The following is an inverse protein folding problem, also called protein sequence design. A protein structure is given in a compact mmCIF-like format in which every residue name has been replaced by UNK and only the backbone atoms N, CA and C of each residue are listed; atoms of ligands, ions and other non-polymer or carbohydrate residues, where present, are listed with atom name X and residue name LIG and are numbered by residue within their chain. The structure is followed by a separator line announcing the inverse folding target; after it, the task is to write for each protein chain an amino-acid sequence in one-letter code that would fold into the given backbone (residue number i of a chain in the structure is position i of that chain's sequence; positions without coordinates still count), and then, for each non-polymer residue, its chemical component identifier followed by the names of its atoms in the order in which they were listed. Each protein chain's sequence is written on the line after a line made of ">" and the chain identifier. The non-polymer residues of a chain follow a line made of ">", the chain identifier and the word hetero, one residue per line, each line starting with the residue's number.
data_IF_083300083154
#
_entry.id   IF_083300083154
#
_cell.length_a   1.000
_cell.length_b   1.000
_cell.length_c   1.000
_cell.angle_alpha   90.00
_cell.angle_beta   90.00
_cell.angle_gamma   90.00
#
_symmetry.space_group_name_H-M   'P 1'
#
loop_
_entity.id
_entity.type
_entity.pdbx_description
1 polymer ?
#
# COMPACT_ATOMS: atom_id res chain seq x y z
N UNK A 1 11.72 30.81 -19.52
CA UNK A 1 12.25 31.64 -20.65
C UNK A 1 13.25 31.77 -20.77
N UNK A 2 14.34 32.44 -19.21
CA UNK A 2 15.57 32.63 -20.26
C UNK A 2 16.88 31.52 -20.15
N UNK A 3 16.55 30.53 -19.55
CA UNK A 3 17.06 29.56 -19.60
C UNK A 3 17.27 28.79 -20.75
N UNK A 4 15.89 28.59 -20.86
CA UNK A 4 14.99 27.92 -22.24
C UNK A 4 16.27 28.52 -23.96
N UNK A 5 15.53 29.71 -23.87
CA UNK A 5 16.73 30.77 -24.85
C UNK A 5 18.04 30.38 -24.99
N UNK A 6 18.95 30.41 -23.30
CA UNK A 6 20.27 29.84 -23.90
C UNK A 6 20.46 28.55 -24.92
N UNK A 7 19.63 27.61 -23.75
CA UNK A 7 19.65 26.16 -24.90
C UNK A 7 19.21 25.93 -25.91
N UNK A 8 18.43 26.72 -26.32
CA UNK A 8 18.00 26.77 -28.01
C UNK A 8 19.14 27.32 -28.76
N UNK A 9 19.82 28.37 -28.51
CA UNK A 9 20.84 28.76 -29.15
C UNK A 9 22.49 28.29 -28.86
N UNK A 10 22.14 26.88 -28.39
CA UNK A 10 23.81 26.64 -27.91
C UNK A 10 23.84 24.84 -28.80
N UNK A 11 24.58 24.73 -29.34
CA UNK A 11 24.75 23.22 -30.69
C UNK A 11 25.42 22.47 -29.52
N UNK A 12 26.68 22.66 -29.08
CA UNK A 12 27.09 21.73 -28.26
C UNK A 12 27.16 22.95 -26.41
N UNK A 13 28.28 22.37 -25.51
CA UNK A 13 28.21 22.47 -23.95
C UNK A 13 29.42 23.48 -23.81
N UNK A 14 30.55 23.70 -24.31
CA UNK A 14 31.49 24.52 -24.99
C UNK A 14 30.61 26.03 -25.24
N UNK A 15 29.84 25.96 -26.32
CA UNK A 15 28.79 26.93 -26.74
C UNK A 15 28.01 27.15 -25.63
N UNK A 16 27.12 26.76 -25.07
CA UNK A 16 26.44 27.03 -23.72
C UNK A 16 27.12 27.29 -22.50
N UNK A 17 28.26 26.96 -22.32
CA UNK A 17 28.84 27.50 -20.80
C UNK A 17 29.83 28.78 -21.61
N UNK A 18 30.40 29.13 -23.18
CA UNK A 18 30.54 30.63 -23.24
C UNK A 18 29.12 31.30 -23.21
N UNK A 19 28.21 31.22 -23.72
CA UNK A 19 27.33 31.94 -23.84
C UNK A 19 26.55 32.85 -22.16
N UNK A 20 26.41 31.32 -21.68
CA UNK A 20 26.03 31.60 -19.68
C UNK A 20 27.17 33.05 -19.54
N UNK A 21 28.42 32.63 -19.66
CA UNK A 21 29.52 33.43 -19.61
C UNK A 21 28.97 35.03 -19.70
N UNK A 22 28.55 34.98 -21.30
CA UNK A 22 28.71 36.02 -22.53
C UNK A 22 27.22 37.10 -21.45
N UNK A 23 26.36 36.15 -21.61
CA UNK A 23 24.70 37.00 -20.64
C UNK A 23 25.12 37.40 -19.53
N UNK A 24 26.13 37.10 -18.69
CA UNK A 24 26.62 37.59 -17.15
C UNK A 24 27.21 38.71 -17.42
N UNK A 25 27.48 39.12 -18.47
CA UNK A 25 27.96 40.68 -18.32
C UNK A 25 27.17 41.94 -18.57
N UNK A 26 26.10 40.76 -19.28
CA UNK A 26 25.02 42.40 -19.37
C UNK A 26 23.47 41.76 -18.50
N UNK A 27 23.76 40.85 -17.36
CA UNK A 27 22.61 40.54 -16.89
C UNK A 27 22.26 41.33 -15.80
N UNK A 28 21.06 41.63 -15.13
CA UNK A 28 20.59 42.33 -14.18
C UNK A 28 21.04 41.47 -12.83
N UNK A 29 20.79 42.14 -11.72
CA UNK A 29 21.37 41.38 -10.30
C UNK A 29 20.72 40.11 -9.93
N UNK A 30 19.46 39.99 -9.85
CA UNK A 30 18.71 39.16 -9.68
C UNK A 30 18.98 37.79 -10.98
N UNK A 31 19.05 38.32 -11.79
CA UNK A 31 19.49 37.33 -13.00
C UNK A 31 20.98 37.15 -13.14
N UNK A 32 21.95 37.84 -12.79
CA UNK A 32 23.42 36.84 -11.99
C UNK A 32 23.47 35.91 -10.97
N UNK A 33 22.25 36.37 -10.04
CA UNK A 33 22.45 35.23 -9.05
C UNK A 33 22.00 34.18 -9.69
N UNK A 34 20.35 33.96 -10.25
CA UNK A 34 20.12 33.18 -10.99
C UNK A 34 21.40 32.32 -11.54
N UNK A 35 22.59 33.11 -12.51
CA UNK A 35 23.37 32.37 -14.04
C UNK A 35 23.97 32.28 -13.13
N UNK A 36 24.96 32.14 -11.59
CA UNK A 36 25.65 32.06 -10.35
C UNK A 36 25.02 30.49 -9.79
N UNK A 37 24.01 30.44 -9.94
CA UNK A 37 23.35 28.81 -9.42
C UNK A 37 23.06 28.02 -10.51
N UNK A 38 22.98 28.65 -11.38
CA UNK A 38 23.35 27.49 -12.54
C UNK A 38 24.70 27.09 -12.92
N UNK A 39 25.56 28.35 -13.14
CA UNK A 39 27.07 27.48 -13.09
C UNK A 39 27.47 27.42 -12.36
N UNK A 40 27.45 27.74 -10.83
CA UNK A 40 27.91 26.38 -9.79
C UNK A 40 27.47 25.03 -9.66
N UNK A 41 26.23 24.83 -10.31
CA UNK A 41 25.11 23.63 -10.52
C UNK A 41 25.69 22.60 -11.46
N UNK A 42 25.92 23.38 -12.81
CA UNK A 42 27.12 23.36 -13.82
C UNK A 42 28.54 22.55 -13.64
N UNK A 43 29.17 23.59 -13.08
CA UNK A 43 30.21 23.26 -12.81
C UNK A 43 30.65 21.91 -11.78
N UNK A 44 29.36 21.52 -10.99
CA UNK A 44 29.04 20.36 -10.09
C UNK A 44 28.85 19.50 -11.13
N UNK A 45 28.20 19.73 -12.38
CA UNK A 45 28.21 18.44 -13.39
C UNK A 45 29.17 18.47 -14.83
N UNK A 46 30.59 19.12 -14.70
CA UNK A 46 31.19 19.25 -15.96
C UNK A 46 32.29 18.99 -15.63
N UNK A 47 32.90 17.76 -15.96
CA UNK A 47 34.19 17.17 -16.06
C UNK A 47 34.87 18.19 -17.41
N UNK A 48 35.73 18.69 -16.90
CA UNK A 48 36.61 19.86 -18.06
C UNK A 48 36.99 19.10 -19.13
N UNK A 49 37.14 17.38 -19.17
CA UNK A 49 37.75 16.74 -20.39
C UNK A 49 36.78 15.64 -21.20
N UNK A 50 35.34 16.37 -21.16
CA UNK A 50 34.53 15.04 -21.65
C UNK A 50 34.75 15.55 -23.40
N UNK A 51 35.93 14.87 -23.73
CA UNK A 51 36.12 14.76 -25.42
C UNK A 51 34.65 14.46 -26.11
N UNK A 52 34.89 14.42 -27.20
CA UNK A 52 34.01 13.82 -28.55
C UNK A 52 33.77 12.51 -28.13
N UNK A 53 32.52 12.03 -27.59
CA UNK A 53 32.65 10.02 -27.45
C UNK A 53 32.07 9.92 -28.67
N UNK A 54 32.95 9.33 -29.71
CA UNK A 54 32.95 8.47 -30.90
C UNK A 54 32.03 7.49 -30.52
N UNK A 55 30.78 7.08 -30.87
CA UNK A 55 29.98 6.58 -31.06
C UNK A 55 30.38 4.92 -31.63
N UNK A 56 31.14 4.26 -31.06
CA UNK A 56 31.50 3.15 -32.65
C UNK A 56 30.12 2.45 -33.42
N UNK A 57 30.22 1.73 -34.07
CA UNK A 57 28.91 0.70 -34.35
C UNK A 57 29.01 -0.81 -33.92
N UNK A 58 29.68 -0.86 -32.99
CA UNK A 58 29.57 -1.91 -32.34
C UNK A 58 29.04 -1.97 -30.45
N UNK A 59 29.04 -2.76 -29.90
CA UNK A 59 28.20 -3.18 -28.44
C UNK A 59 29.22 -2.39 -27.81
N UNK A 60 28.83 -1.38 -26.76
CA UNK A 60 29.69 -0.16 -26.77
C UNK A 60 28.79 -0.08 -24.95
N UNK A 61 29.56 -0.11 -24.06
CA UNK A 61 29.36 -0.26 -22.47
C UNK A 61 29.71 1.40 -21.91
N UNK A 62 28.66 2.28 -21.38
CA UNK A 62 29.09 3.66 -20.90
C UNK A 62 29.17 3.26 -19.12
N UNK A 63 30.34 2.70 -19.03
CA UNK A 63 30.97 2.82 -17.36
C UNK A 63 30.51 4.01 -16.48
N UNK A 64 29.33 4.60 -15.47
CA UNK A 64 29.23 5.77 -15.20
C UNK A 64 29.87 6.09 -13.65
N UNK A 65 30.18 4.44 -13.31
CA UNK A 65 30.91 4.09 -11.75
C UNK A 65 31.76 5.34 -11.46
N UNK A 66 32.97 5.83 -12.32
CA UNK A 66 34.26 6.74 -11.89
C UNK A 66 33.74 8.08 -11.36
N UNK A 67 32.18 8.25 -12.31
CA UNK A 67 31.97 10.09 -11.70
C UNK A 67 31.37 9.88 -10.16
N UNK A 68 31.56 11.23 -9.71
CA UNK A 68 32.26 11.80 -8.35
C UNK A 68 31.07 11.77 -7.93
N UNK A 69 29.98 12.16 -7.97
CA UNK A 69 28.70 12.50 -8.19
C UNK A 69 27.56 11.59 -8.50
N UNK A 70 26.40 11.24 -7.55
CA UNK A 70 25.20 10.29 -8.12
C UNK A 70 24.33 11.58 -9.05
N UNK A 71 24.50 12.95 -8.94
CA UNK A 71 23.88 13.75 -10.50
C UNK A 71 24.63 13.81 -11.21
N UNK A 72 25.77 13.98 -11.37
CA UNK A 72 27.01 14.20 -12.70
C UNK A 72 26.98 12.51 -13.09
N UNK A 73 26.56 11.15 -12.75
CA UNK A 73 26.10 9.87 -13.39
C UNK A 73 25.13 9.86 -14.16
N UNK A 74 23.96 10.95 -13.41
CA UNK A 74 22.66 10.85 -14.25
C UNK A 74 22.23 12.18 -15.33
N UNK A 75 23.28 12.84 -15.02
CA UNK A 75 23.63 14.08 -16.20
C UNK A 75 24.04 13.63 -17.38
N UNK A 76 25.13 12.74 -17.23
CA UNK A 76 26.43 12.16 -18.16
C UNK A 76 24.97 11.50 -18.93
N UNK A 77 24.51 10.35 -18.25
CA UNK A 77 23.71 9.24 -18.99
C UNK A 77 22.83 9.86 -19.73
N UNK A 78 21.81 10.59 -19.05
CA UNK A 78 21.14 11.76 -20.29
C UNK A 78 21.45 12.51 -21.10
N UNK A 79 22.61 12.81 -21.10
CA UNK A 79 23.58 13.75 -22.16
C UNK A 79 23.74 12.64 -23.53
N UNK A 80 24.27 11.80 -23.36
CA UNK A 80 24.87 10.69 -23.66
C UNK A 80 23.08 9.84 -24.67
N UNK A 81 22.02 9.35 -24.06
CA UNK A 81 21.32 9.14 -24.45
C UNK A 81 20.22 10.13 -25.53
N UNK A 82 20.30 11.46 -25.12
CA UNK A 82 19.99 12.70 -25.87
C UNK A 82 21.18 12.37 -27.61
N UNK A 83 22.35 12.16 -27.20
CA UNK A 83 22.88 11.94 -28.41
C UNK A 83 22.72 11.11 -28.94
N UNK A 84 22.87 9.72 -28.32
CA UNK A 84 22.34 8.36 -29.17
C UNK A 84 21.01 8.66 -30.02
N UNK A 85 20.32 8.98 -29.32
CA UNK A 85 18.59 9.33 -29.75
C UNK A 85 18.50 10.27 -31.13
N UNK A 86 18.96 11.60 -30.82
CA UNK A 86 19.63 12.50 -32.02
C UNK A 86 19.93 11.57 -33.25
N UNK A 87 20.97 10.77 -33.30
CA UNK A 87 21.33 9.86 -33.96
C UNK A 87 20.31 9.08 -34.82
N UNK A 88 19.87 8.13 -33.85
CA UNK A 88 18.65 7.58 -34.56
C UNK A 88 17.62 8.67 -34.95
N UNK A 89 17.76 9.65 -34.53
CA UNK A 89 16.41 10.34 -35.62
C UNK A 89 17.02 10.75 -36.83
N UNK A 90 17.96 11.35 -36.63
CA UNK A 90 18.80 11.79 -38.07
C UNK A 90 19.38 10.42 -39.04
N UNK A 91 18.26 9.16 -38.54
CA UNK A 91 18.88 7.52 -38.98
C UNK A 91 20.39 7.41 -39.52
N UNK A 92 21.31 7.97 -39.13
CA UNK A 92 22.58 7.60 -38.82
C UNK A 92 22.93 6.41 -38.16
N UNK A 93 22.01 5.97 -37.09
CA UNK A 93 22.57 4.44 -36.58
C UNK A 93 20.43 3.86 -36.88
N UNK A 94 20.96 2.53 -36.96
CA UNK A 94 19.60 1.74 -37.35
C UNK A 94 19.33 0.35 -36.75
N UNK A 95 18.40 0.01 -35.97
CA UNK A 95 17.95 -1.37 -35.23
C UNK A 95 18.86 -1.09 -33.60
N UNK A 96 18.94 -0.06 -33.32
CA UNK A 96 19.92 0.09 -31.89
C UNK A 96 19.37 -0.38 -30.98
N UNK A 97 19.93 -1.11 -30.04
CA UNK A 97 19.47 -1.74 -28.96
C UNK A 97 19.73 -0.52 -27.78
N UNK A 98 18.86 -0.17 -26.63
CA UNK A 98 19.28 1.15 -25.85
C UNK A 98 18.88 0.16 -24.58
N UNK A 99 20.09 -0.30 -24.14
CA UNK A 99 20.17 -0.95 -22.40
C UNK A 99 20.61 -0.08 -21.17
N UNK A 100 19.71 0.47 -20.59
CA UNK A 100 19.96 1.29 -19.32
C UNK A 100 19.79 0.71 -17.81
N UNK A 101 20.64 0.18 -17.31
CA UNK A 101 20.95 -0.02 -16.11
C UNK A 101 20.71 0.63 -14.98
N UNK A 102 19.64 0.92 -13.94
CA UNK A 102 19.16 1.46 -12.81
C UNK A 102 18.23 2.78 -13.14
N UNK A 103 17.58 2.53 -14.10
CA UNK A 103 17.24 3.57 -14.97
C UNK A 103 15.56 4.62 -13.75
N UNK A 104 15.81 3.98 -12.72
CA UNK A 104 14.82 4.99 -12.11
C UNK A 104 15.63 6.09 -11.49
N UNK A 105 16.67 6.03 -11.75
CA UNK A 105 17.52 7.40 -11.43
C UNK A 105 17.61 8.29 -12.44
N UNK A 106 16.86 7.95 -13.63
CA UNK A 106 16.66 9.41 -14.70
C UNK A 106 15.38 9.57 -14.49
N UNK A 107 14.61 8.91 -14.01
CA UNK A 107 13.20 9.56 -13.83
C UNK A 107 12.87 10.37 -12.86
N UNK A 108 13.93 10.45 -11.84
CA UNK A 108 13.76 11.17 -10.60
C UNK A 108 13.73 12.64 -10.99
N UNK A 109 14.05 13.40 -12.22
CA UNK A 109 14.44 14.62 -13.08
C UNK A 109 12.95 14.40 -14.08
N UNK A 110 12.50 15.73 -14.07
CA UNK A 110 11.10 16.34 -14.78
C UNK A 110 10.80 16.11 -16.10
N UNK A 111 12.47 16.02 -16.68
CA UNK A 111 12.63 15.95 -18.46
C UNK A 111 13.49 15.01 -18.37
N UNK A 112 13.73 14.30 -18.75
CA UNK A 112 14.41 12.89 -18.90
C UNK A 112 13.95 12.95 -20.56
N UNK A 113 14.78 12.23 -21.06
CA UNK A 113 14.57 11.73 -22.66
C UNK A 113 13.91 10.53 -22.57
N UNK A 114 13.78 9.73 -21.63
CA UNK A 114 13.29 7.97 -21.01
C UNK A 114 12.37 7.98 -21.72
N UNK A 115 11.62 9.35 -21.40
CA UNK A 115 9.73 9.78 -21.61
C UNK A 115 9.41 9.58 -23.01
N UNK A 116 10.63 10.21 -24.25
CA UNK A 116 10.10 10.50 -25.35
C UNK A 116 11.01 9.00 -25.83
N UNK A 117 11.89 8.52 -25.59
CA UNK A 117 12.18 7.49 -26.05
C UNK A 117 11.38 6.07 -25.91
N UNK A 118 10.73 5.97 -24.94
CA UNK A 118 9.55 5.27 -24.58
C UNK A 118 8.55 5.28 -25.38
N UNK A 119 8.18 6.32 -26.18
CA UNK A 119 7.22 6.53 -27.09
C UNK A 119 7.44 6.12 -28.10
N UNK A 120 8.98 6.83 -28.87
CA UNK A 120 8.82 6.90 -29.97
C UNK A 120 10.08 6.22 -30.81
N UNK A 121 10.66 5.67 -30.11
CA UNK A 121 11.74 4.10 -30.46
C UNK A 121 11.49 3.31 -31.26
N UNK A 122 10.44 2.89 -31.14
CA UNK A 122 9.76 1.43 -32.22
C UNK A 122 10.28 1.44 -33.23
N UNK A 123 10.35 2.60 -34.25
CA UNK A 123 10.06 2.70 -35.35
C UNK A 123 11.86 2.80 -36.01
N UNK A 124 12.50 3.39 -34.56
CA UNK A 124 13.71 3.73 -35.07
C UNK A 124 14.95 2.19 -34.07
N UNK A 125 14.53 1.95 -33.45
CA UNK A 125 15.11 0.48 -32.39
C UNK A 125 14.51 0.44 -31.30
N UNK A 126 14.95 -0.03 -30.06
CA UNK A 126 14.55 -1.00 -29.05
C UNK A 126 15.14 -0.49 -27.62
N UNK A 127 14.22 0.10 -26.10
CA UNK A 127 14.55 0.47 -25.57
C UNK A 127 14.47 -0.60 -24.39
N UNK A 128 15.47 -0.80 -23.44
CA UNK A 128 15.75 -1.93 -22.53
C UNK A 128 16.10 -1.32 -21.57
N UNK A 129 15.28 -1.17 -20.34
CA UNK A 129 15.47 -0.64 -18.79
C UNK A 129 15.18 -1.73 -17.41
N UNK A 130 16.58 -1.33 -16.76
CA UNK A 130 16.48 -2.58 -15.70
C UNK A 130 16.55 -1.27 -14.62
N UNK A 131 15.56 -1.76 -13.34
CA UNK A 131 15.49 -1.49 -12.19
C UNK A 131 15.01 -1.94 -11.07
N UNK A 132 15.22 -1.75 -9.81
CA UNK A 132 14.69 -2.30 -8.85
C UNK A 132 13.92 -1.87 -8.14
N UNK A 133 13.29 -0.51 -8.63
CA UNK A 133 12.15 0.20 -7.99
C UNK A 133 11.11 0.50 -8.99
N UNK A 134 9.91 -0.45 -9.25
CA UNK A 134 9.52 0.23 -10.32
C UNK A 134 8.46 1.43 -9.82
N UNK A 135 8.28 1.43 -8.68
CA UNK A 135 7.57 2.93 -8.21
C UNK A 135 8.00 4.25 -8.82
N UNK A 136 9.34 4.52 -8.87
CA UNK A 136 9.99 5.26 -9.56
C UNK A 136 9.72 5.62 -10.92
N UNK A 137 9.21 4.52 -11.64
CA UNK A 137 9.31 5.07 -13.05
C UNK A 137 7.92 5.71 -13.24
N UNK A 138 7.76 6.16 -14.15
CA UNK A 138 6.66 7.28 -14.30
C UNK A 138 5.56 5.99 -14.82
N UNK A 139 4.34 6.42 -14.45
CA UNK A 139 3.23 5.35 -15.26
C UNK A 139 2.98 5.12 -16.59
N UNK A 140 3.04 6.30 -17.20
CA UNK A 140 2.85 6.76 -18.24
C UNK A 140 4.27 5.94 -19.73
N UNK A 141 4.89 6.15 -18.85
CA UNK A 141 6.22 5.64 -19.32
C UNK A 141 6.44 4.02 -19.07
N UNK A 142 5.82 3.02 -17.98
CA UNK A 142 5.85 1.95 -17.74
C UNK A 142 4.86 1.19 -18.62
N UNK A 143 3.46 2.02 -18.71
CA UNK A 143 2.22 1.97 -19.92
C UNK A 143 3.16 1.25 -21.80
N UNK A 144 4.29 2.09 -21.90
CA UNK A 144 4.79 2.23 -23.21
C UNK A 144 5.69 0.77 -23.64
N UNK A 145 5.89 0.16 -22.36
CA UNK A 145 6.54 -1.24 -22.44
C UNK A 145 5.98 -2.17 -22.52
N UNK A 146 6.04 -2.63 -23.81
CA UNK A 146 5.39 -3.87 -24.42
C UNK A 146 5.86 -5.22 -23.91
N UNK A 147 7.00 -5.50 -23.29
CA UNK A 147 7.43 -6.64 -22.70
C UNK A 147 7.95 -6.46 -21.29
N UNK A 148 7.58 -6.82 -19.89
CA UNK A 148 7.94 -6.43 -18.84
C UNK A 148 8.24 -7.94 -17.70
N UNK A 149 9.40 -8.36 -18.27
CA UNK A 149 9.89 -9.23 -17.09
C UNK A 149 10.26 -8.33 -15.04
N UNK A 150 9.82 -9.71 -15.12
CA UNK A 150 9.83 -8.97 -13.51
C UNK A 150 10.59 -10.38 -12.32
N UNK A 151 11.51 -10.14 -11.89
CA UNK A 151 11.60 -11.09 -10.49
C UNK A 151 11.10 -10.90 -9.22
N UNK A 152 11.21 -11.52 -8.34
CA UNK A 152 10.20 -11.00 -7.00
C UNK A 152 10.40 -9.71 -6.71
N UNK A 153 9.62 -8.89 -6.46
CA UNK A 153 9.31 -7.78 -6.30
C UNK A 153 9.13 -7.53 -4.65
N UNK A 154 9.65 -6.87 -4.02
CA UNK A 154 9.01 -5.72 -2.31
C UNK A 154 7.17 -5.83 -2.25
N UNK A 155 7.14 -5.28 -1.53
CA UNK A 155 5.43 -4.93 -0.92
C UNK A 155 5.55 -3.59 -1.71
N UNK A 156 6.15 -2.82 -1.97
CA UNK A 156 5.47 -1.45 -2.82
C UNK A 156 5.06 -1.79 -3.84
N UNK A 157 6.21 -2.31 -4.41
CA UNK A 157 6.32 -1.95 -6.20
C UNK A 157 4.96 -3.37 -6.41
N UNK A 158 5.01 -4.23 -5.44
CA UNK A 158 4.06 -5.31 -6.09
C UNK A 158 2.46 -5.20 -6.05
N UNK A 159 2.39 -3.73 -4.99
CA UNK A 159 1.11 -3.14 -5.44
C UNK A 159 0.75 -2.30 -6.65
N UNK A 160 1.41 -2.18 -7.30
CA UNK A 160 1.39 -1.77 -8.48
C UNK A 160 0.79 -2.67 -9.78
N UNK A 161 1.02 -3.91 -9.20
CA UNK A 161 0.77 -5.14 -10.18
C UNK A 161 -1.02 -5.81 -9.64
N UNK A 162 -1.98 -4.49 -8.84
CA UNK A 162 -2.96 -5.48 -8.10
C UNK A 162 -3.82 -4.78 -9.24
N UNK A 163 -3.67 -4.79 -10.51
CA UNK A 163 -4.56 -5.24 -11.55
C UNK A 163 -4.94 -6.21 -11.92
N UNK A 164 -4.09 -7.13 -11.78
CA UNK A 164 -3.99 -8.40 -11.88
C UNK A 164 -3.53 -9.41 -10.88
N UNK A 165 -4.60 -10.34 -10.13
CA UNK A 165 -4.47 -10.81 -9.03
C UNK A 165 -3.32 -11.89 -9.15
N UNK A 166 -3.62 -12.80 -9.89
CA UNK A 166 -3.15 -14.24 -10.48
C UNK A 166 -1.01 -13.66 -10.85
N UNK A 167 -0.85 -12.41 -11.10
CA UNK A 167 0.29 -12.08 -12.02
C UNK A 167 0.79 -11.54 -10.71
N UNK A 168 -0.13 -10.64 -9.58
CA UNK A 168 0.54 -9.97 -8.98
C UNK A 168 0.96 -11.26 -7.13
N UNK A 169 0.12 -12.56 -7.32
CA UNK A 169 0.40 -13.25 -6.49
C UNK A 169 1.63 -14.51 -7.10
N UNK A 170 1.76 -14.85 -8.55
CA UNK A 170 2.96 -14.92 -9.02
C UNK A 170 3.95 -14.70 -8.70
N UNK A 171 4.39 -13.26 -9.29
CA UNK A 171 5.21 -12.43 -8.73
C UNK A 171 5.39 -12.96 -7.24
N UNK A 172 4.97 -12.53 -6.35
CA UNK A 172 4.98 -12.71 -4.47
C UNK A 172 5.71 -13.89 -4.27
N UNK A 173 5.87 -14.77 -5.57
CA UNK A 173 6.05 -16.25 -4.86
C UNK A 173 7.17 -16.81 -5.93
N UNK A 174 7.91 -16.12 -6.18
CA UNK A 174 9.00 -16.67 -7.57
C UNK A 174 10.17 -16.23 -6.42
N UNK A 175 10.94 -17.57 -6.73
CA UNK A 175 12.42 -17.74 -5.80
C UNK A 175 12.99 -17.13 -6.49
N UNK A 176 14.74 -17.20 -6.08
CA UNK A 176 15.90 -17.17 -6.70
C UNK A 176 16.11 -17.31 -8.19
N UNK A 177 16.20 -16.26 -9.16
CA UNK A 177 16.37 -16.76 -10.38
C UNK A 177 15.44 -17.34 -10.80
N UNK A 178 14.05 -16.85 -10.54
CA UNK A 178 12.77 -16.72 -11.52
C UNK A 178 12.21 -15.99 -11.63
N UNK A 179 11.38 -15.62 -12.33
CA UNK A 179 10.87 -14.38 -13.18
C UNK A 179 9.93 -14.69 -13.90
N UNK A 180 8.67 -13.95 -14.31
CA UNK A 180 7.87 -14.03 -14.98
C UNK A 180 7.55 -12.55 -15.82
N UNK A 181 7.05 -12.76 -17.10
CA UNK A 181 6.27 -11.75 -17.54
C UNK A 181 4.77 -11.04 -17.53
N UNK A 182 5.07 -10.14 -16.79
CA UNK A 182 3.82 -9.66 -16.38
C UNK A 182 2.56 -8.90 -17.34
N UNK A 183 3.37 -9.04 -18.43
CA UNK A 183 2.08 -8.35 -19.74
C UNK A 183 1.84 -9.71 -20.41
N UNK A 184 2.11 -10.82 -19.81
CA UNK A 184 1.63 -12.08 -20.45
C UNK A 184 0.03 -12.15 -21.34
N UNK A 185 0.41 -12.48 -22.33
CA UNK A 185 -1.37 -12.18 -23.18
C UNK A 185 -2.63 -12.67 -22.39
N UNK A 186 -2.10 -14.45 -22.22
CA UNK A 186 -2.94 -15.32 -21.15
C UNK A 186 -3.16 -14.92 -19.54
N UNK A 187 -3.02 -13.80 -19.28
CA UNK A 187 -2.26 -13.64 -17.77
C UNK A 187 -3.52 -13.56 -17.03
N UNK A 188 -4.52 -13.66 -17.63
CA UNK A 188 -6.17 -14.29 -16.86
C UNK A 188 -6.56 -15.34 -16.54
N UNK A 189 -5.42 -16.13 -17.13
CA UNK A 189 -5.45 -17.81 -17.16
C UNK A 189 -4.68 -18.62 -16.86
N UNK A 190 -3.20 -17.92 -17.07
CA UNK A 190 -2.08 -18.62 -16.13
C UNK A 190 -1.00 -17.50 -16.31
N UNK A 191 0.38 -17.49 -15.40
CA UNK A 191 1.17 -16.88 -15.37
C UNK A 191 2.55 -17.94 -15.08
N UNK A 192 4.03 -17.39 -16.53
CA UNK A 192 4.44 -17.93 -16.78
C UNK A 192 5.86 -17.76 -15.73
N UNK A 193 6.17 -18.61 -14.79
CA UNK A 193 7.23 -18.68 -13.92
C UNK A 193 8.64 -19.29 -14.86
N UNK A 194 9.13 -18.63 -15.23
CA UNK A 194 10.38 -18.69 -16.01
C UNK A 194 11.84 -18.98 -14.70
N UNK A 195 12.94 -19.95 -15.08
CA UNK A 195 13.66 -19.90 -14.17
C UNK A 195 14.82 -19.80 -14.93
N UNK A 196 15.83 -18.90 -14.79
CA UNK A 196 17.39 -18.52 -14.85
C UNK A 196 18.38 -19.62 -14.94
N UNK A 197 18.72 -20.42 -15.80
CA UNK A 197 19.78 -21.38 -15.67
C UNK A 197 21.03 -20.81 -16.49
N UNK A 198 21.78 -20.64 -15.45
CA UNK A 198 23.09 -20.25 -16.07
C UNK A 198 24.38 -21.15 -17.01
N UNK A 199 24.23 -22.24 -17.26
CA UNK A 199 24.74 -23.16 -17.46
C UNK A 199 24.39 -23.81 -18.89
N UNK A 200 22.95 -23.49 -19.36
CA UNK A 200 22.37 -23.74 -20.40
C UNK A 200 22.41 -25.34 -20.83
N UNK A 201 22.79 -26.02 -19.95
CA UNK A 201 22.44 -27.94 -19.79
C UNK A 201 21.29 -28.14 -19.43
N UNK A 202 20.68 -27.53 -18.29
CA UNK A 202 19.50 -28.10 -18.15
C UNK A 202 18.24 -27.44 -18.59
N UNK A 203 17.25 -28.26 -19.43
CA UNK A 203 15.79 -27.46 -19.65
C UNK A 203 15.08 -27.78 -18.49
N UNK A 204 14.21 -27.07 -17.92
CA UNK A 204 13.41 -27.33 -16.55
C UNK A 204 12.20 -26.83 -17.39
N UNK A 205 11.30 -27.51 -17.50
CA UNK A 205 9.79 -27.23 -17.94
C UNK A 205 9.27 -25.97 -17.45
N UNK A 206 8.94 -24.94 -17.75
CA UNK A 206 7.92 -23.68 -17.82
C UNK A 206 6.89 -23.98 -16.98
N UNK A 207 6.90 -23.77 -15.46
CA UNK A 207 5.91 -23.79 -14.83
C UNK A 207 4.91 -22.69 -14.63
N UNK A 208 3.55 -23.75 -14.62
CA UNK A 208 2.73 -22.22 -14.89
C UNK A 208 1.29 -21.89 -13.70
N UNK A 209 1.16 -21.18 -13.27
CA UNK A 209 0.16 -20.68 -12.31
C UNK A 209 -0.74 -20.29 -12.73
N UNK A 210 -1.98 -21.51 -12.69
CA UNK A 210 -3.16 -21.23 -13.53
C UNK A 210 -4.43 -20.70 -12.56
N UNK A 211 -4.97 -19.89 -13.42
CA UNK A 211 -6.60 -18.76 -12.98
C UNK A 211 -7.58 -19.81 -12.06
N UNK A 212 -7.79 -21.07 -12.21
CA UNK A 212 -8.54 -21.92 -12.06
C UNK A 212 -8.64 -22.76 -11.67
N UNK A 213 -7.99 -23.94 -10.67
CA UNK A 213 -9.12 -24.80 -10.17
C UNK A 213 -8.61 -24.59 -8.83
N UNK A 214 -10.23 -24.83 -7.63
CA UNK A 214 -10.45 -25.04 -6.48
C UNK A 214 -9.14 -25.16 -5.81
N UNK A 215 -9.12 -24.71 -4.48
CA UNK A 215 -8.41 -25.57 -2.94
C UNK A 215 -8.46 -27.35 -3.47
N UNK A 216 -7.71 -27.31 -3.55
CA UNK A 216 -7.13 -28.53 -2.40
C UNK A 216 -5.27 -29.29 -3.22
N UNK A 217 -4.94 -29.31 -1.86
CA UNK A 217 -3.70 -29.95 -1.97
C UNK A 217 -2.36 -30.06 -2.75
N UNK A 218 -1.44 -28.92 -1.90
CA UNK A 218 0.19 -29.45 -1.91
C UNK A 218 0.96 -29.96 -1.02
N UNK A 219 0.86 -31.64 -0.79
CA UNK A 219 1.99 -32.31 -0.76
C UNK A 219 3.42 -31.70 -1.44
N UNK A 220 4.62 -31.88 -1.57
CA UNK A 220 5.15 -32.09 0.02
C UNK A 220 6.50 -31.82 -0.56
N UNK A 221 7.46 -31.38 0.34
CA UNK A 221 9.15 -31.21 0.36
C UNK A 221 9.16 -29.72 -0.07
N UNK A 222 10.19 -29.17 0.61
CA UNK A 222 11.10 -29.75 1.99
C UNK A 222 11.12 -28.20 2.71
N UNK A 223 10.94 -28.86 4.14
CA UNK A 223 10.83 -27.63 5.18
C UNK A 223 9.68 -27.57 6.37
N UNK A 224 9.91 -28.50 7.17
CA UNK A 224 9.33 -28.54 8.45
C UNK A 224 7.66 -29.10 8.52
N UNK A 225 7.76 -30.26 9.18
CA UNK A 225 6.45 -30.66 9.79
C UNK A 225 5.85 -29.72 10.73
N UNK A 226 4.52 -28.80 9.74
CA UNK A 226 3.60 -28.36 10.58
C UNK A 226 2.35 -28.71 10.10
N UNK A 227 0.90 -29.64 10.42
CA UNK A 227 -0.23 -29.97 9.92
C UNK A 227 -0.74 -28.42 8.98
N UNK A 228 -1.21 -28.80 8.06
CA UNK A 228 -1.54 -27.78 6.84
C UNK A 228 -2.65 -26.77 7.85
N UNK A 229 -2.49 -25.59 7.79
CA UNK A 229 -2.86 -24.61 8.69
C UNK A 229 -4.13 -24.43 8.41
N UNK A 230 -5.60 -24.62 8.04
CA UNK A 230 -6.46 -23.77 7.76
C UNK A 230 -6.55 -22.69 8.63
N UNK A 231 -6.39 -21.58 8.27
CA UNK A 231 -6.82 -20.16 8.93
C UNK A 231 -8.24 -19.62 8.53
N UNK A 232 -8.71 -20.47 7.35
CA UNK A 232 -10.25 -19.90 7.62
C UNK A 232 -10.74 -20.71 8.36
N UNK A 233 -10.90 -21.85 8.31
CA UNK A 233 -11.44 -22.81 9.82
C UNK A 233 -10.78 -22.32 11.15
N UNK A 234 -9.94 -21.95 11.35
CA UNK A 234 -9.33 -21.65 12.79
C UNK A 234 -10.09 -20.07 12.88
N UNK A 235 -10.16 -19.46 11.70
CA UNK A 235 -10.14 -17.96 12.50
C UNK A 235 -11.81 -17.80 12.43
N UNK A 236 -12.64 -18.73 12.08
CA UNK A 236 -14.12 -18.85 11.64
C UNK A 236 -14.34 -18.93 13.57
N UNK A 237 -13.49 -20.41 13.68
CA UNK A 237 -13.69 -21.18 14.64
C UNK A 237 -13.33 -20.05 16.18
N UNK A 238 -12.46 -19.26 16.23
CA UNK A 238 -12.27 -18.44 17.16
C UNK A 238 -13.16 -17.17 17.32
N UNK A 239 -13.91 -16.62 15.99
CA UNK A 239 -14.83 -16.21 15.75
C UNK A 239 -16.19 -16.15 15.83
N UNK A 240 -16.42 -18.07 15.89
CA UNK A 240 -17.38 -18.15 16.75
C UNK A 240 -17.88 -18.40 18.04
N UNK A 241 -16.64 -18.34 18.75
CA UNK A 241 -16.99 -18.79 20.19
C UNK A 241 -16.57 -16.78 21.03
N UNK A 242 -15.78 -16.00 20.31
CA UNK A 242 -15.74 -14.67 20.22
C UNK A 242 -14.89 -13.66 19.77
N UNK A 243 -15.23 -12.56 20.36
CA UNK A 243 -14.47 -11.56 19.25
C UNK A 243 -12.89 -11.55 19.44
N UNK A 244 -11.99 -11.37 18.59
CA UNK A 244 -10.70 -11.17 18.41
C UNK A 244 -10.06 -10.48 17.49
N UNK A 245 -8.62 -9.92 18.16
CA UNK A 245 -7.75 -9.13 17.11
C UNK A 245 -7.03 -9.91 16.15
N UNK A 246 -6.46 -9.45 15.19
CA UNK A 246 -5.80 -10.62 14.19
C UNK A 246 -4.33 -10.92 15.24
N UNK A 247 -3.42 -9.95 15.89
CA UNK A 247 -2.67 -10.05 16.85
C UNK A 247 -2.72 -11.31 17.66
N UNK A 248 -3.93 -11.60 18.18
CA UNK A 248 -4.55 -12.41 19.26
C UNK A 248 -4.60 -14.25 18.31
N UNK A 249 -5.33 -13.61 17.72
CA UNK A 249 -5.51 -14.84 16.75
C UNK A 249 -4.30 -15.34 15.96
N UNK A 250 -3.17 -14.15 16.07
CA UNK A 250 -1.91 -14.69 15.30
C UNK A 250 -1.22 -15.61 16.63
N UNK A 251 -1.43 -14.86 17.73
CA UNK A 251 -0.66 -15.92 19.19
C UNK A 251 -1.32 -17.45 19.04
N UNK A 252 -2.38 -17.56 19.08
CA UNK A 252 -3.69 -18.82 19.76
C UNK A 252 -2.45 -19.62 18.60
N UNK A 253 -2.76 -19.18 17.09
CA UNK A 253 -2.68 -20.13 15.86
C UNK A 253 -0.92 -20.44 15.79
N UNK A 254 -0.17 -19.20 16.01
CA UNK A 254 1.24 -19.73 15.96
C UNK A 254 1.60 -20.57 17.17
N UNK A 255 1.17 -20.45 18.31
CA UNK A 255 0.96 -21.71 19.77
C UNK A 255 0.82 -22.71 19.01
N UNK A 256 -0.39 -22.89 18.26
CA UNK A 256 -1.07 -24.37 18.45
C UNK A 256 -0.48 -25.13 17.43
N UNK A 257 0.22 -24.32 16.39
CA UNK A 257 0.84 -25.37 15.54
C UNK A 257 2.06 -25.01 14.76
N UNK A 258 2.90 -23.98 16.06
CA UNK A 258 4.47 -24.16 16.06
C UNK A 258 5.17 -23.35 15.03
N UNK A 259 4.32 -21.91 14.71
CA UNK A 259 4.85 -21.49 13.06
C UNK A 259 5.03 -20.09 14.17
N UNK A 260 6.28 -19.13 13.10
CA UNK A 260 6.20 -17.88 13.48
C UNK A 260 5.08 -16.96 13.75
N UNK A 261 5.08 -15.88 14.61
CA UNK A 261 3.76 -15.10 15.28
C UNK A 261 3.75 -13.77 13.42
N UNK A 262 4.99 -13.72 13.12
CA UNK A 262 4.36 -12.70 11.85
C UNK A 262 4.04 -13.16 10.53
N UNK A 263 4.60 -14.70 10.27
CA UNK A 263 3.70 -15.77 9.54
C UNK A 263 1.57 -15.74 9.57
N UNK A 264 1.54 -16.05 10.58
CA UNK A 264 1.01 -16.16 11.14
C UNK A 264 -0.18 -15.01 10.84
N UNK A 265 0.21 -14.23 11.00
CA UNK A 265 -0.57 -12.44 11.48
C UNK A 265 -0.40 -12.17 9.89
N UNK A 266 0.30 -12.18 9.18
CA UNK A 266 0.12 -11.71 7.52
C UNK A 266 -0.98 -13.06 6.78
N UNK A 267 -1.29 -14.48 7.39
CA UNK A 267 -2.15 -14.89 6.66
C UNK A 267 -3.60 -14.69 7.15
N UNK A 268 -3.38 -14.10 8.17
CA UNK A 268 -4.78 -13.70 9.24
C UNK A 268 -5.18 -12.27 8.73
N UNK A 269 -4.52 -11.88 8.03
CA UNK A 269 -5.14 -10.24 8.09
C UNK A 269 -5.52 -10.53 6.39
N UNK A 270 -4.66 -11.30 5.82
CA UNK A 270 -5.41 -11.77 4.13
C UNK A 270 -6.87 -12.00 4.15
N UNK A 271 -6.85 -13.20 5.48
CA UNK A 271 -7.72 -14.24 5.48
C UNK A 271 -9.33 -13.68 5.96
N UNK A 272 -8.97 -11.98 6.87
CA UNK A 272 -10.02 -11.61 7.63
C UNK A 272 -10.05 -10.20 6.84
N UNK A 273 -9.48 -10.06 5.50
CA UNK A 273 -10.22 -9.21 4.91
C UNK A 273 -10.70 -10.09 3.73
N UNK A 274 -10.09 -11.34 2.96
CA UNK A 274 -11.52 -12.10 2.42
C UNK A 274 -12.70 -12.14 3.09
N UNK A 275 -12.77 -12.67 4.31
CA UNK A 275 -13.92 -13.16 5.02
C UNK A 275 -15.00 -11.71 5.15
N UNK A 276 -14.31 -10.51 5.41
CA UNK A 276 -15.25 -9.26 5.30
C UNK A 276 -15.62 -8.87 3.64
N UNK A 277 -15.05 -9.61 3.22
CA UNK A 277 -15.61 -8.78 1.65
C UNK A 277 -16.55 -9.72 1.28
N UNK A 278 -16.28 -10.79 1.63
CA UNK A 278 -17.22 -11.81 1.68
C UNK A 278 -18.61 -11.99 2.40
N UNK A 279 -18.44 -11.14 3.39
CA UNK A 279 -19.84 -10.19 4.20
C UNK A 279 -19.82 -11.52 5.18
N UNK A 280 -18.77 -12.21 5.71
CA UNK A 280 -18.89 -13.55 6.59
C UNK A 280 -18.43 -13.14 7.85
N UNK A 281 -17.61 -11.77 8.14
CA UNK A 281 -17.25 -11.15 8.99
C UNK A 281 -17.30 -9.98 9.06
N UNK A 282 -17.57 -9.16 10.07
CA UNK A 282 -17.55 -7.87 10.78
C UNK A 282 -16.22 -7.33 11.37
N UNK A 283 -16.41 -5.99 11.85
CA UNK A 283 -14.79 -5.47 12.32
C UNK A 283 -15.69 -4.03 13.07
N UNK A 284 -15.31 -4.16 14.37
CA UNK A 284 -15.50 -2.65 15.09
C UNK A 284 -14.38 -2.55 15.06
N UNK A 285 -13.71 -1.13 15.72
CA UNK A 285 -12.79 -0.43 15.66
C UNK A 285 -12.65 0.18 17.81
N UNK A 286 -11.58 -0.41 18.77
CA UNK A 286 -11.82 -0.23 19.69
C UNK A 286 -10.51 0.58 20.54
N UNK A 287 -10.95 1.57 21.42
CA UNK A 287 -9.37 1.83 22.05
C UNK A 287 -9.14 1.21 23.76
N UNK A 288 -7.78 0.87 23.12
CA UNK A 288 -7.48 0.25 24.63
C UNK A 288 -6.12 0.68 24.59
N UNK A 289 -5.62 0.94 25.97
CA UNK A 289 -4.20 1.88 26.39
C UNK A 289 -4.66 3.22 24.93
N UNK A 290 -5.49 4.01 24.79
CA UNK A 290 -4.92 5.12 23.91
C UNK A 290 -4.83 4.49 22.73
N UNK A 291 -4.87 3.27 22.58
CA UNK A 291 -4.54 3.35 20.63
C UNK A 291 -5.62 2.49 20.11
N UNK A 292 -6.06 2.57 18.50
CA UNK A 292 -6.92 2.13 17.94
C UNK A 292 -6.58 0.18 17.92
N UNK A 293 -7.20 -0.27 18.16
CA UNK A 293 -7.63 -1.58 18.22
C UNK A 293 -9.00 -2.18 17.06
N UNK A 294 -8.79 -3.26 16.25
CA UNK A 294 -9.62 -3.45 14.85
C UNK A 294 -10.34 -4.60 15.83
N UNK A 295 -10.98 -4.96 16.22
CA UNK A 295 -11.70 -6.69 16.40
C UNK A 295 -12.40 -6.97 15.46
N UNK A 296 -12.66 -8.08 15.26
CA UNK A 296 -13.30 -9.07 14.00
C UNK A 296 -14.89 -9.60 14.81
N UNK A 297 -15.45 -10.35 14.55
CA UNK A 297 -16.68 -11.18 14.81
C UNK A 297 -17.47 -11.81 13.56
N UNK A 298 -17.81 -12.95 14.13
CA UNK A 298 -18.09 -13.85 12.90
C UNK A 298 -19.43 -13.23 12.69
N UNK A 299 -20.26 -13.11 11.35
CA UNK A 299 -21.68 -12.75 10.75
C UNK A 299 -22.71 -13.78 11.11
N UNK A 300 -22.32 -15.14 11.25
CA UNK A 300 -23.06 -15.85 11.02
C UNK A 300 -23.09 -17.33 11.89
N UNK A 301 -23.38 -17.80 12.78
CA UNK A 301 -24.31 -17.93 13.42
C UNK A 301 -24.55 -16.85 14.77
N UNK A 302 -23.44 -16.52 15.25
CA UNK A 302 -23.64 -16.06 16.60
C UNK A 302 -23.41 -14.26 16.78
N UNK A 303 -24.47 -13.68 16.54
CA UNK A 303 -24.33 -12.09 16.74
C UNK A 303 -24.58 -11.91 18.24
N UNK A 304 -24.71 -12.78 18.85
CA UNK A 304 -24.79 -13.17 20.25
C UNK A 304 -23.22 -12.47 21.05
N UNK A 305 -22.28 -13.01 19.68
CA UNK A 305 -20.46 -13.09 20.16
C UNK A 305 -20.10 -11.34 20.39
N UNK A 306 -20.84 -10.51 19.34
CA UNK A 306 -20.51 -9.32 18.89
C UNK A 306 -21.57 -8.43 20.15
N UNK A 307 -22.84 -8.77 20.42
CA UNK A 307 -23.30 -8.36 21.48
C UNK A 307 -22.72 -8.19 23.03
N UNK A 308 -22.50 -9.33 23.21
CA UNK A 308 -21.68 -9.45 24.26
C UNK A 308 -20.36 -9.38 24.50
N UNK A 309 -19.49 -9.23 23.27
CA UNK A 309 -17.96 -8.33 23.22
C UNK A 309 -18.14 -7.13 23.77
N UNK A 310 -19.41 -6.09 22.95
CA UNK A 310 -19.44 -5.16 23.11
C UNK A 310 -19.47 -4.60 24.68
N UNK A 311 -20.62 -5.39 24.95
CA UNK A 311 -20.80 -5.55 26.38
C UNK A 311 -20.06 -5.21 27.28
N UNK A 312 -19.28 -6.07 27.49
CA UNK A 312 -18.09 -6.29 27.85
C UNK A 312 -17.03 -5.28 28.27
N UNK A 313 -17.18 -4.72 26.93
CA UNK A 313 -16.18 -3.54 26.38
C UNK A 313 -16.52 -2.26 27.14
N UNK A 314 -17.83 -2.23 27.09
CA UNK A 314 -18.41 -1.22 27.72
C UNK A 314 -18.86 -1.11 29.53
N UNK A 315 -18.54 -2.29 29.79
CA UNK A 315 -18.21 -1.97 30.88
C UNK A 315 -16.95 -2.05 31.52
N UNK A 316 -15.94 -2.80 30.91
CA UNK A 316 -14.26 -2.29 31.09
C UNK A 316 -14.08 -0.48 31.37
N UNK A 317 -14.91 0.16 30.01
CA UNK A 317 -14.73 1.34 29.84
C UNK A 317 -15.05 2.23 30.76
N UNK A 318 -16.32 1.49 31.48
CA UNK A 318 -17.10 2.22 32.93
C UNK A 318 -16.43 1.94 34.41
N UNK A 319 -15.74 0.73 34.22
CA UNK A 319 -14.73 0.66 35.35
C UNK A 319 -14.12 0.88 35.41
N UNK A 320 -13.03 1.53 33.97
CA UNK A 320 -11.51 2.54 34.48
C UNK A 320 -11.94 4.07 34.58
N UNK A 321 -13.00 4.36 34.29
CA UNK A 321 -13.56 5.39 34.37
C UNK A 321 -13.91 6.36 35.91
N UNK A 322 -13.96 4.93 36.53
CA UNK A 322 -14.45 4.76 38.37
C UNK A 322 -16.41 4.62 38.00
N UNK A 323 -16.83 4.33 37.38
CA UNK A 323 -18.66 4.27 37.05
C UNK A 323 -18.85 3.10 37.95
N UNK A 324 -19.83 3.25 39.15
CA UNK A 324 -20.54 1.86 39.61
C UNK A 324 -21.35 1.36 38.45
N UNK A 325 -21.06 0.08 38.22
CA UNK A 325 -22.43 -0.70 37.72
C UNK A 325 -23.37 -1.58 38.79
N UNK A 326 -24.68 -1.00 38.52
CA UNK A 326 -25.68 -1.61 39.38
C UNK A 326 -25.80 -3.28 38.49
N UNK A 327 -26.02 -3.65 37.48
CA UNK A 327 -26.38 -4.69 36.90
C UNK A 327 -26.09 -4.63 35.72
N UNK A 328 -25.45 -5.68 34.97
CA UNK A 328 -25.28 -6.09 33.46
C UNK A 328 -26.43 -7.32 33.08
N UNK A 329 -27.48 -6.94 32.10
CA UNK A 329 -28.41 -7.90 32.14
C UNK A 329 -27.57 -8.82 30.58
N UNK A 330 -28.41 -10.07 30.91
CA UNK A 330 -28.01 -11.15 30.01
C UNK A 330 -28.16 -10.92 28.65
N UNK A 331 -27.65 -11.40 27.42
CA UNK A 331 -27.99 -11.30 26.29
C UNK A 331 -29.72 -11.73 25.58
N UNK A 332 -30.85 -11.08 25.34
CA UNK A 332 -32.22 -11.87 25.59
C UNK A 332 -32.87 -11.62 26.51
N UNK A 333 -32.40 -11.06 27.74
CA UNK A 333 -33.19 -10.79 28.68
C UNK A 333 -34.15 -9.37 28.25
N UNK A 334 -35.56 -9.68 28.08
CA UNK A 334 -36.67 -8.58 27.75
C UNK A 334 -37.02 -7.51 28.90
N UNK A 335 -37.11 -6.20 28.71
CA UNK A 335 -37.54 -4.99 29.32
C UNK A 335 -36.71 -4.49 30.75
N UNK A 336 -35.24 -4.63 30.26
CA UNK A 336 -34.28 -4.44 31.69
C UNK A 336 -32.97 -4.04 29.67
N UNK A 337 -32.11 -2.78 30.26
CA UNK A 337 -31.01 -2.20 29.57
C UNK A 337 -29.81 -3.12 29.60
N UNK A 338 -29.26 -3.20 28.63
CA UNK A 338 -28.21 -3.92 28.67
C UNK A 338 -26.73 -3.73 30.16
N UNK A 339 -26.78 -2.47 30.26
CA UNK A 339 -25.63 -2.36 31.63
C UNK A 339 -26.32 -1.11 32.38
N UNK A 340 -27.02 -1.04 33.92
CA UNK A 340 -27.59 -0.19 34.40
C UNK A 340 -26.74 0.76 35.33
N UNK A 341 -26.39 1.88 35.83
CA UNK A 341 -25.69 2.33 36.45
C UNK A 341 -26.84 2.97 37.65
N UNK A 342 -26.12 3.89 37.73
CA UNK A 342 -26.81 4.88 39.26
C UNK A 342 -27.60 6.40 38.31
N UNK A 343 -26.23 6.87 37.13
CA UNK A 343 -26.63 7.92 36.49
C UNK A 343 -27.26 7.77 35.75
N UNK A 344 -26.87 6.62 34.15
CA UNK A 344 -27.44 6.62 33.39
C UNK A 344 -27.38 4.76 32.81
N UNK A 345 -28.56 4.09 31.62
CA UNK A 345 -28.27 3.36 30.86
C UNK A 345 -27.88 3.15 29.79
N UNK A 346 -27.34 1.80 29.49
CA UNK A 346 -26.24 1.68 28.27
C UNK A 346 -27.64 0.56 27.66
N UNK A 347 -27.37 1.24 26.35
CA UNK A 347 -28.26 -0.54 25.68
C UNK A 347 -27.23 -0.90 24.36
N UNK A 348 -26.69 -1.90 24.00
CA UNK A 348 -25.79 -2.25 22.68
C UNK A 348 -26.98 -2.40 21.68
N UNK A 349 -26.26 -1.64 20.78
CA UNK A 349 -27.07 -1.89 19.43
C UNK A 349 -26.19 -2.29 18.37
N UNK A 350 -26.74 -3.92 17.92
CA UNK A 350 -25.82 -4.30 16.55
C UNK A 350 -26.10 -4.21 15.30
N UNK A 351 -27.65 -3.44 15.58
CA UNK A 351 -28.03 -2.87 13.99
C UNK A 351 -28.90 -3.83 13.63
N UNK A 352 -28.97 -4.96 14.09
CA UNK A 352 -29.60 -5.86 13.55
C UNK A 352 -31.05 -6.66 13.63
N UNK A 353 -31.53 -5.41 14.91
CA UNK A 353 -33.03 -5.53 15.20
C UNK A 353 -33.54 -4.98 14.08
N UNK A 354 -35.14 -5.92 13.61
CA UNK A 354 -35.90 -4.89 13.00
C UNK A 354 -36.74 -4.09 13.33
N UNK A 355 -37.34 -4.49 14.63
CA UNK A 355 -38.36 -3.61 15.36
C UNK A 355 -37.02 -2.83 16.26
N UNK A 356 -37.37 -1.47 16.43
CA UNK A 356 -36.93 -0.82 17.82
C UNK A 356 -38.13 -0.37 19.26
N UNK A 357 -39.31 -1.26 19.02
CA UNK A 357 -40.39 -0.47 19.94
C UNK A 357 -40.23 -1.29 21.08
N UNK A 358 -39.69 -2.44 21.40
CA UNK A 358 -39.40 -2.72 22.95
C UNK A 358 -38.20 -1.25 23.26
N UNK A 359 -37.28 -1.18 22.78
CA UNK A 359 -36.00 -0.20 23.26
C UNK A 359 -36.89 1.22 23.36
N UNK A 360 -37.67 1.48 22.86
CA UNK A 360 -38.34 3.15 22.97
C UNK A 360 -39.62 2.71 23.82
N UNK A 361 -39.92 1.77 24.59
CA UNK A 361 -40.55 1.35 25.54
C UNK A 361 -39.77 2.00 26.78
N UNK A 362 -38.44 0.80 26.82
CA UNK A 362 -37.41 0.68 27.90
C UNK A 362 -36.65 2.45 28.10
N UNK A 363 -36.54 3.11 27.01
CA UNK A 363 -36.11 4.23 26.83
C UNK A 363 -37.33 5.32 28.11
N UNK A 364 -38.72 5.17 27.42
CA UNK A 364 -40.25 5.86 28.02
C UNK A 364 -39.45 5.00 29.89
N UNK A 365 -39.86 4.49 29.93
CA UNK A 365 -39.48 3.80 31.48
C UNK A 365 -38.50 3.85 32.06
N UNK A 366 -38.02 4.90 31.73
CA UNK A 366 -36.22 5.42 32.82
C UNK A 366 -36.40 7.04 32.54
N UNK A 367 -35.99 7.19 33.69
CA UNK A 367 -36.01 9.15 33.59
C UNK A 367 -34.32 9.53 33.62
N UNK A 368 -33.22 8.28 33.45
CA UNK A 368 -31.84 8.45 33.59
C UNK A 368 -32.15 9.15 32.15
N UNK A 369 -30.80 9.24 32.09
CA UNK A 369 -29.61 9.38 30.44
C UNK A 369 -29.42 7.75 30.23
N UNK A 370 -29.90 7.75 28.73
CA UNK A 370 -29.70 6.43 27.93
C UNK A 370 -28.44 6.54 26.71
N UNK A 371 -27.48 6.05 27.12
CA UNK A 371 -26.50 5.43 25.58
C UNK A 371 -26.29 4.39 25.55
N UNK A 372 -26.55 4.36 23.51
CA UNK A 372 -26.95 3.50 23.21
C UNK A 372 -25.86 3.22 22.45
N UNK A 373 -25.11 2.55 22.50
CA UNK A 373 -23.37 1.98 21.42
C UNK A 373 -23.94 1.27 20.35
N UNK A 374 -23.44 1.68 19.49
CA UNK A 374 -23.08 0.59 18.16
C UNK A 374 -21.96 0.17 17.75
N UNK A 375 -21.99 -0.59 16.81
CA UNK A 375 -20.78 -1.38 16.39
C UNK A 375 -19.83 0.06 15.19
N UNK A 376 -20.72 0.59 14.33
CA UNK A 376 -19.72 1.40 13.29
C UNK A 376 -20.93 2.81 13.35
N UNK A 377 -20.20 3.87 12.81
CA UNK A 377 -20.94 5.15 12.64
C UNK A 377 -21.78 5.08 11.86
N UNK A 378 -22.08 4.21 10.59
CA UNK A 378 -23.17 3.95 9.88
C UNK A 378 -24.30 3.76 10.42
N UNK A 379 -24.36 3.24 11.60
CA UNK A 379 -25.65 2.88 12.45
C UNK A 379 -25.96 4.09 13.05
N UNK A 380 -25.45 4.83 13.33
CA UNK A 380 -25.53 5.86 14.63
C UNK A 380 -27.41 6.98 14.00
N UNK A 381 -27.35 6.89 12.87
CA UNK A 381 -28.64 7.79 11.99
C UNK A 381 -29.98 6.79 12.44
N UNK A 382 -29.40 6.11 12.64
CA UNK A 382 -30.52 4.70 12.89
C UNK A 382 -31.53 5.17 14.22
N UNK A 383 -30.63 5.21 14.75
CA UNK A 383 -30.80 5.50 16.04
C UNK A 383 -31.00 6.89 16.76
N UNK A 384 -30.86 7.74 15.97
CA UNK A 384 -30.96 9.44 16.44
C UNK A 384 -32.56 9.75 16.48
N UNK A 385 -32.89 10.32 17.44
CA UNK A 385 -34.04 11.15 17.37
C UNK A 385 -35.03 10.52 18.29
N UNK A 386 -34.51 9.33 19.13
CA UNK A 386 -35.23 8.82 20.22
C UNK A 386 -35.07 9.36 21.55
N UNK A 387 -34.86 10.32 21.89
CA UNK A 387 -35.61 11.23 22.62
C UNK A 387 -34.50 12.45 23.04
N UNK A 388 -34.75 13.51 23.85
CA UNK A 388 -33.59 14.36 24.18
C UNK A 388 -32.71 13.99 25.33
N UNK A 389 -33.10 12.83 25.92
CA UNK A 389 -32.12 11.90 27.02
C UNK A 389 -31.16 11.12 26.22
N UNK A 390 -31.45 10.89 25.02
CA UNK A 390 -30.74 9.25 24.45
C UNK A 390 -29.69 10.45 23.72
N UNK A 391 -28.28 9.24 23.76
CA UNK A 391 -27.23 9.45 23.08
C UNK A 391 -26.86 8.14 21.75
N UNK A 392 -26.39 8.44 20.83
CA UNK A 392 -25.72 7.41 20.26
C UNK A 392 -24.51 7.33 20.22
N UNK A 393 -23.67 6.51 20.20
CA UNK A 393 -22.58 6.93 19.84
C UNK A 393 -21.65 5.03 19.56
N UNK A 394 -20.34 5.50 18.89
CA UNK A 394 -19.57 4.37 18.61
C UNK A 394 -18.63 3.98 19.98
N UNK A 395 -18.18 2.59 20.03
CA UNK A 395 -17.77 2.18 21.36
C UNK A 395 -16.19 3.28 21.67
N UNK A 396 -15.68 3.70 20.99
CA UNK A 396 -14.63 4.51 20.34
C UNK A 396 -14.85 5.59 21.50
N UNK A 397 -16.32 6.74 20.74
CA UNK A 397 -16.63 7.51 21.12
C UNK A 397 -16.92 7.72 22.59
N UNK A 398 -17.60 6.52 23.37
CA UNK A 398 -17.84 6.53 24.93
C UNK A 398 -17.28 6.73 25.40
N UNK A 399 -15.55 6.56 25.89
CA UNK A 399 -14.59 7.13 26.35
C UNK A 399 -14.27 8.50 26.08
N UNK A 400 -14.37 8.86 25.27
CA UNK A 400 -14.05 10.19 24.92
C UNK A 400 -15.19 11.33 25.83
N UNK A 401 -16.09 10.92 25.61
CA UNK A 401 -17.39 11.71 26.22
C UNK A 401 -17.67 11.61 27.44
N UNK A 402 -17.36 10.48 28.32
CA UNK A 402 -17.59 10.06 29.54
C UNK A 402 -16.83 10.79 30.54
N UNK A 403 -15.23 11.11 29.68
CA UNK A 403 -14.12 12.13 30.27
C UNK A 403 -14.46 13.32 29.53
N UNK A 404 -15.03 13.88 28.91
CA UNK A 404 -15.69 15.32 28.78
C UNK A 404 -16.24 16.25 29.88
N UNK A 405 -16.93 15.77 30.91
CA UNK A 405 -17.70 16.64 31.78
C UNK A 405 -16.62 17.59 32.41
N UNK A 406 -15.50 17.77 32.34
CA UNK A 406 -14.07 18.33 33.27
C UNK A 406 -13.86 19.54 31.97
N UNK A 407 -14.48 19.34 30.98
CA UNK A 407 -14.22 20.39 30.20
C UNK A 407 -14.94 21.32 29.92
N UNK A 408 -16.07 21.19 30.03
CA UNK A 408 -17.41 22.17 30.37
C UNK A 408 -17.61 23.21 31.39
N UNK A 409 -17.10 22.65 32.44
CA UNK A 409 -17.20 23.09 33.68
C UNK A 409 -15.83 24.39 33.86
N UNK A 410 -15.30 24.78 32.89
CA UNK A 410 -14.10 25.32 32.84
C UNK A 410 -14.54 26.60 32.07
N UNK A 411 -15.22 26.61 31.59
CA UNK A 411 -15.79 27.61 30.84
C UNK A 411 -16.92 28.56 30.96
N UNK A 412 -17.11 28.12 32.25
CA UNK A 412 -18.72 28.56 33.15
C UNK A 412 -17.71 29.25 34.17
N UNK A 413 -16.56 30.14 34.39
CA UNK A 413 -16.54 31.32 35.30
C UNK A 413 -16.02 32.81 34.89
#
# INVERSE_FOLDING_TARGET
>A
AFLQEIASQSTDWKSFMKTISEKRKSASKNQIETLNAIEQNVKSLIIKDMGSVELANESTVFDFSTLPTKQAQNFYAELMLRQIYREMEERKRKDVLVCIDEAHRLTKSYHTILDVMSREIRDKGMLWIITQNLIDILPEMRANFGTKFTFKLGDADLQILSYNQLVRFSVSVLQPRQFTDIEFPESQAFAPVLTYISDGNEYRETQKILAAVKEERMEEGAGGRGKGIDYKEEIMHILSERMSYATEMGKEISVKYGISKDQAKLRIKSVLEELKNNNEVGRVKYLRDGKPIVMYYSKSPNLSNLHTGMQSQAVDILNELGVSVNRISTTGERGAFDIETDFFMVEIETGLKHSMEDLKERIAGTNLRVIIVVPNRELIDKYRGLGERVLVMTIDSMREMLTEPEKTKTQIK
#
